data_IF_568989172086
#
_entry.id   IF_568989172086
#
_cell.length_a   1.000
_cell.length_b   1.000
_cell.length_c   1.000
_cell.angle_alpha   90.00
_cell.angle_beta   90.00
_cell.angle_gamma   90.00
#
_symmetry.space_group_name_H-M   'P 1'
#
loop_
_entity.id
_entity.type
_entity.pdbx_description
1 polymer ?
#
# COMPACT_ATOMS: atom_id res chain seq x y z
N UNK A 1 2.88 -39.60 1.91
CA UNK A 1 2.80 -37.85 2.06
C UNK A 1 3.77 -38.20 0.88
N UNK A 2 3.97 -37.13 -0.24
CA UNK A 2 4.55 -36.81 -1.21
C UNK A 2 5.24 -35.52 -0.54
N UNK A 3 6.83 -35.70 -0.32
CA UNK A 3 7.80 -34.45 0.45
C UNK A 3 7.71 -33.37 -0.85
N UNK A 4 7.89 -32.08 -0.13
CA UNK A 4 7.82 -30.85 -1.22
C UNK A 4 9.49 -31.25 -2.49
N UNK A 5 10.45 -31.97 -1.36
CA UNK A 5 11.54 -32.19 -2.65
C UNK A 5 10.57 -33.42 -3.95
N UNK A 6 9.47 -34.04 -3.90
CA UNK A 6 9.31 -35.00 -4.94
C UNK A 6 8.67 -34.22 -5.76
N UNK A 7 7.92 -33.25 -5.32
CA UNK A 7 7.53 -32.04 -6.33
C UNK A 7 8.65 -31.58 -7.61
N UNK A 8 9.36 -31.38 -7.09
CA UNK A 8 10.60 -31.10 -7.87
C UNK A 8 10.91 -31.58 -9.21
N UNK A 9 11.05 -32.89 -8.98
CA UNK A 9 11.05 -34.14 -10.20
C UNK A 9 10.03 -34.07 -11.04
N UNK A 10 8.72 -33.51 -10.77
CA UNK A 10 7.85 -33.28 -11.62
C UNK A 10 7.51 -32.27 -12.36
N UNK A 11 8.59 -31.18 -11.67
CA UNK A 11 8.81 -29.87 -12.75
C UNK A 11 9.18 -30.37 -14.08
N UNK A 12 10.70 -31.25 -13.73
CA UNK A 12 11.58 -31.48 -14.74
C UNK A 12 11.30 -32.30 -16.28
N UNK A 13 10.19 -33.28 -15.38
CA UNK A 13 9.78 -33.77 -17.18
C UNK A 13 8.33 -34.20 -17.59
N UNK A 14 7.76 -32.36 -17.43
CA UNK A 14 6.93 -32.13 -18.52
C UNK A 14 5.96 -32.45 -19.15
N UNK A 15 5.32 -33.28 -18.40
CA UNK A 15 4.27 -33.66 -18.94
C UNK A 15 2.57 -32.70 -18.60
N UNK A 16 2.98 -31.67 -18.34
CA UNK A 16 1.85 -30.23 -18.89
C UNK A 16 1.87 -30.13 -20.14
N UNK A 17 0.69 -30.46 -20.80
CA UNK A 17 1.09 -30.87 -22.91
C UNK A 17 1.81 -29.65 -23.04
N UNK A 18 2.61 -30.24 -24.32
CA UNK A 18 3.78 -29.38 -25.34
C UNK A 18 2.97 -28.29 -25.53
N UNK A 19 3.08 -26.94 -24.86
CA UNK A 19 2.74 -25.57 -25.27
C UNK A 19 3.98 -25.79 -26.25
N UNK A 20 3.37 -25.52 -27.70
CA UNK A 20 4.58 -24.83 -28.70
C UNK A 20 3.97 -23.22 -28.38
N UNK A 21 4.96 -22.56 -29.37
CA UNK A 21 4.79 -21.54 -29.57
C UNK A 21 4.10 -20.88 -30.15
N UNK A 22 3.28 -21.53 -31.18
CA UNK A 22 2.30 -21.56 -32.08
C UNK A 22 0.66 -22.12 -31.00
N UNK A 23 0.70 -22.39 -30.13
CA UNK A 23 -0.55 -22.78 -29.39
C UNK A 23 -1.12 -21.44 -28.62
N UNK A 24 -2.45 -21.52 -29.87
CA UNK A 24 -2.95 -20.60 -29.15
C UNK A 24 -4.26 -20.69 -28.31
N UNK A 25 -4.01 -20.76 -27.05
CA UNK A 25 -4.68 -21.17 -25.82
C UNK A 25 -5.83 -20.10 -25.87
N UNK A 26 -7.39 -20.35 -26.40
CA UNK A 26 -8.09 -19.84 -25.96
C UNK A 26 -8.57 -20.57 -24.72
N UNK A 27 -8.61 -19.30 -24.21
CA UNK A 27 -8.73 -19.42 -22.32
C UNK A 27 -10.12 -19.36 -22.12
N UNK A 28 -10.38 -20.37 -21.26
CA UNK A 28 -12.38 -20.87 -21.30
C UNK A 28 -12.27 -19.89 -19.90
N UNK A 29 -12.48 -18.69 -19.97
CA UNK A 29 -12.54 -17.56 -19.03
C UNK A 29 -13.73 -17.87 -17.86
N UNK A 30 -15.01 -18.59 -18.47
CA UNK A 30 -15.65 -19.28 -17.37
C UNK A 30 -15.17 -19.80 -16.44
N UNK A 31 -14.56 -21.11 -16.32
CA UNK A 31 -14.06 -21.60 -15.22
C UNK A 31 -13.40 -20.90 -14.20
N UNK A 32 -12.27 -19.88 -14.60
CA UNK A 32 -11.46 -19.65 -13.13
C UNK A 32 -11.87 -18.41 -12.76
N UNK A 33 -12.99 -18.18 -13.07
CA UNK A 33 -13.83 -17.09 -12.29
C UNK A 33 -14.44 -17.87 -11.06
N UNK A 34 -14.48 -18.66 -10.52
CA UNK A 34 -14.63 -19.89 -9.62
C UNK A 34 -14.02 -20.18 -8.54
N UNK A 35 -12.23 -20.14 -9.08
CA UNK A 35 -11.40 -20.69 -8.62
C UNK A 35 -11.14 -20.28 -7.30
N UNK A 36 -11.11 -21.53 -6.62
CA UNK A 36 -10.83 -20.83 -4.53
C UNK A 36 -9.64 -20.56 -4.22
N UNK A 37 -8.21 -21.27 -4.90
CA UNK A 37 -6.94 -20.36 -4.99
C UNK A 37 -7.18 -19.35 -5.61
N UNK A 38 -6.96 -18.86 -6.61
CA UNK A 38 -7.36 -17.43 -7.47
C UNK A 38 -7.82 -15.96 -5.89
N UNK A 39 -9.03 -16.57 -5.68
CA UNK A 39 -9.87 -15.63 -4.66
C UNK A 39 -8.59 -15.94 -3.33
N UNK A 40 -8.38 -16.62 -3.26
CA UNK A 40 -7.92 -16.81 -1.82
C UNK A 40 -6.28 -16.12 -2.15
N UNK A 41 -5.79 -15.76 -3.40
CA UNK A 41 -4.46 -15.30 -3.50
C UNK A 41 -5.19 -13.41 -3.40
N UNK A 42 -5.77 -13.36 -4.24
CA UNK A 42 -6.89 -11.88 -4.17
C UNK A 42 -6.72 -11.22 -2.74
N UNK A 43 -7.71 -12.36 -2.31
CA UNK A 43 -7.93 -12.02 -0.96
C UNK A 43 -6.43 -11.28 -0.31
N UNK A 44 -5.79 -12.27 -0.03
CA UNK A 44 -4.40 -12.12 0.68
C UNK A 44 -3.85 -10.76 -0.35
N UNK A 45 -3.70 -10.83 -1.20
CA UNK A 45 -2.88 -9.48 -1.68
C UNK A 45 -4.03 -8.27 -1.28
N UNK A 46 -5.44 -8.03 -1.00
CA UNK A 46 -6.25 -6.93 -0.68
C UNK A 46 -6.19 -7.18 0.95
N UNK A 47 -6.02 -7.65 1.39
CA UNK A 47 -5.45 -8.17 2.68
C UNK A 47 -4.31 -7.17 3.69
N UNK A 48 -2.58 -7.74 2.71
CA UNK A 48 -1.68 -7.09 2.51
C UNK A 48 -1.51 -5.82 2.50
N UNK A 49 -2.30 -5.34 1.40
CA UNK A 49 -2.28 -4.13 1.03
C UNK A 49 -3.14 -2.97 2.34
N UNK A 50 -3.94 -3.34 2.71
CA UNK A 50 -4.63 -2.47 3.80
C UNK A 50 -3.07 -2.57 4.79
N UNK A 51 -2.50 -3.74 5.35
CA UNK A 51 -2.08 -4.02 6.39
C UNK A 51 0.09 -3.41 6.14
N UNK A 52 0.25 -2.93 4.58
CA UNK A 52 1.32 -2.88 4.70
C UNK A 52 1.56 -1.73 3.30
N UNK A 53 2.24 -0.48 3.67
CA UNK A 53 2.04 0.28 2.59
C UNK A 53 2.99 0.23 1.25
N UNK A 54 4.20 -0.58 2.00
CA UNK A 54 4.90 -0.82 0.38
C UNK A 54 4.24 -2.45 -0.38
N UNK A 55 3.08 -3.19 -0.32
CA UNK A 55 1.99 -3.72 -0.63
C UNK A 55 1.59 -3.27 -1.53
N UNK A 56 1.08 -1.62 -0.98
CA UNK A 56 -0.25 -0.81 -1.74
C UNK A 56 0.79 -0.71 -3.29
N UNK A 57 1.38 -0.02 -3.06
CA UNK A 57 1.61 0.22 -4.77
C UNK A 57 1.95 -0.79 -5.71
N UNK A 58 2.48 -1.50 -5.54
CA UNK A 58 1.88 -2.69 -7.07
C UNK A 58 0.71 -2.68 -7.26
N UNK A 59 -0.11 -2.83 -8.30
CA UNK A 59 -0.74 -3.11 -8.75
C UNK A 59 -0.65 -4.54 -9.21
N UNK A 60 -0.59 -5.09 -8.73
CA UNK A 60 -0.87 -6.70 -8.15
C UNK A 60 -2.07 -7.26 -9.28
N UNK A 61 -2.03 -7.95 -10.77
CA UNK A 61 -3.00 -8.50 -11.36
C UNK A 61 -2.67 -10.39 -11.18
N UNK A 62 -3.12 -10.94 -10.91
CA UNK A 62 -3.19 -12.36 -10.84
C UNK A 62 -3.83 -12.98 -11.71
N UNK A 63 -3.50 -14.11 -12.86
CA UNK A 63 -4.26 -14.68 -13.77
C UNK A 63 -3.53 -15.79 -13.68
N UNK A 64 -4.21 -16.71 -14.06
CA UNK A 64 -4.23 -18.38 -14.19
C UNK A 64 -3.74 -18.47 -15.36
N UNK A 65 -2.13 -19.00 -15.82
CA UNK A 65 -1.71 -19.30 -17.05
C UNK A 65 -2.25 -20.81 -17.90
N UNK A 66 -2.80 -21.63 -16.91
CA UNK A 66 -3.00 -22.71 -17.76
C UNK A 66 -4.67 -23.25 -17.81
N UNK A 67 -5.31 -23.77 -18.50
CA UNK A 67 -6.94 -24.12 -18.11
C UNK A 67 -7.02 -25.53 -17.35
N UNK A 68 -6.09 -25.51 -16.39
CA UNK A 68 -6.15 -26.78 -15.94
C UNK A 68 -7.27 -26.13 -14.85
N UNK A 69 -7.68 -27.84 -14.55
CA UNK A 69 -8.77 -27.64 -13.06
C UNK A 69 -7.69 -26.47 -11.96
N UNK A 70 -8.81 -26.29 -10.81
CA UNK A 70 -8.95 -25.63 -9.77
C UNK A 70 -7.93 -26.86 -8.59
N UNK A 71 -6.59 -25.91 -8.28
CA UNK A 71 -5.90 -26.89 -7.55
C UNK A 71 -7.05 -27.27 -6.32
N UNK A 72 -7.99 -26.54 -5.54
CA UNK A 72 -8.84 -26.79 -4.50
C UNK A 72 -10.42 -27.06 -5.15
N UNK A 73 -11.29 -27.85 -5.06
CA UNK A 73 -10.95 -29.01 -3.91
C UNK A 73 -10.24 -29.85 -4.27
N UNK A 74 -9.29 -30.41 -3.29
CA UNK A 74 -8.19 -31.77 -3.30
C UNK A 74 -9.11 -32.72 -4.40
N UNK A 75 -7.86 -33.33 -4.92
CA UNK A 75 -8.48 -34.50 -6.08
C UNK A 75 -8.81 -33.99 -7.39
N UNK A 76 -9.42 -33.35 -7.76
CA UNK A 76 -9.50 -32.61 -8.72
C UNK A 76 -8.12 -31.98 -9.94
N UNK A 77 -7.18 -31.95 -9.38
CA UNK A 77 -5.80 -31.91 -10.39
C UNK A 77 -4.90 -32.84 -10.00
N UNK A 78 -4.43 -33.78 -10.69
CA UNK A 78 -3.59 -34.54 -10.62
C UNK A 78 -2.03 -34.42 -10.34
N UNK A 79 -1.74 -33.06 -10.77
CA UNK A 79 -0.46 -32.49 -10.76
C UNK A 79 -0.55 -32.24 -9.11
N UNK A 80 -1.29 -31.58 -8.56
CA UNK A 80 -1.43 -30.83 -7.49
C UNK A 80 0.22 -29.55 -7.26
N UNK A 81 -0.21 -28.77 -9.13
CA UNK A 81 0.53 -27.84 -9.46
C UNK A 81 -0.33 -27.51 -10.58
N UNK A 82 -0.49 -25.81 -10.17
CA UNK A 82 -0.90 -25.14 -11.24
C UNK A 82 -0.16 -23.71 -11.34
N UNK A 83 -0.37 -23.35 -13.02
CA UNK A 83 0.91 -21.74 -12.89
C UNK A 83 -0.32 -20.73 -12.96
N UNK A 84 0.44 -20.10 -12.36
CA UNK A 84 -0.39 -18.07 -12.28
C UNK A 84 0.82 -17.25 -12.81
N UNK A 85 0.32 -16.12 -13.27
CA UNK A 85 0.83 -15.34 -13.57
C UNK A 85 0.64 -13.86 -12.83
N UNK A 86 1.44 -13.25 -12.47
CA UNK A 86 1.26 -11.99 -11.17
C UNK A 86 2.36 -11.05 -12.16
N UNK A 87 1.52 -10.12 -12.62
CA UNK A 87 1.68 -9.07 -13.04
C UNK A 87 1.75 -7.95 -12.46
N UNK A 88 2.96 -7.04 -12.43
CA UNK A 88 3.47 -6.02 -11.34
C UNK A 88 3.76 -4.83 -12.60
N UNK A 89 2.24 -3.65 -12.48
CA UNK A 89 2.31 -2.57 -13.71
C UNK A 89 3.48 -1.69 -13.89
N UNK A 90 3.64 -1.46 -12.22
CA UNK A 90 4.16 0.30 -12.17
C UNK A 90 5.69 0.88 -12.79
N UNK A 91 6.60 -0.04 -12.92
CA UNK A 91 7.97 0.25 -13.42
C UNK A 91 8.63 -1.01 -14.95
N UNK A 92 8.34 -2.05 -14.80
CA UNK A 92 8.72 -2.96 -15.97
C UNK A 92 8.08 -4.00 -16.43
N UNK A 93 7.00 -4.16 -16.53
CA UNK A 93 5.69 -5.27 -16.64
C UNK A 93 6.30 -6.39 -16.88
N UNK A 94 7.26 -6.63 -15.65
CA UNK A 94 7.84 -7.75 -15.11
C UNK A 94 6.48 -8.80 -14.91
N UNK A 95 6.26 -9.22 -15.29
CA UNK A 95 5.13 -10.61 -15.53
C UNK A 95 5.60 -11.91 -14.68
N UNK A 96 5.73 -12.27 -13.63
CA UNK A 96 6.16 -13.50 -12.68
C UNK A 96 5.57 -14.66 -12.94
N UNK A 97 5.75 -15.39 -13.93
CA UNK A 97 4.85 -16.72 -13.35
C UNK A 97 5.84 -17.59 -12.76
N UNK A 98 4.91 -18.22 -12.25
CA UNK A 98 5.09 -19.30 -11.00
C UNK A 98 4.84 -20.65 -10.82
N UNK A 99 5.01 -21.43 -11.16
CA UNK A 99 3.87 -22.82 -10.15
C UNK A 99 3.62 -22.58 -9.03
N UNK A 100 2.19 -23.15 -8.28
CA UNK A 100 1.51 -22.74 -7.49
C UNK A 100 1.18 -23.90 -6.60
N UNK A 101 1.11 -24.51 -5.74
CA UNK A 101 0.56 -25.31 -5.01
C UNK A 101 -0.27 -25.27 -3.51
N UNK A 102 -0.66 -26.06 -3.14
CA UNK A 102 -1.10 -26.20 -1.92
C UNK A 102 -0.85 -26.62 -0.67
N UNK A 103 -0.16 -26.46 0.20
CA UNK A 103 0.46 -27.41 1.01
C UNK A 103 0.16 -26.87 2.59
N UNK A 104 -0.22 -27.67 3.53
CA UNK A 104 -0.37 -29.80 3.72
C UNK A 104 -1.09 -29.79 2.28
N UNK A 105 -0.98 -30.48 1.77
CA UNK A 105 -2.52 -31.14 0.69
C UNK A 105 -3.42 -31.67 1.43
N UNK A 106 -4.73 -30.59 0.56
CA UNK A 106 -5.98 -30.81 1.62
C UNK A 106 -6.14 -29.42 2.42
N UNK A 107 -5.12 -28.59 3.11
CA UNK A 107 -5.81 -27.83 3.77
C UNK A 107 -6.54 -26.46 2.19
N UNK A 108 -7.07 -25.71 3.29
CA UNK A 108 -8.09 -24.44 2.94
C UNK A 108 -7.07 -23.68 2.18
N UNK A 109 -7.34 -23.21 1.56
CA UNK A 109 -6.46 -22.21 0.80
C UNK A 109 -6.12 -21.11 1.26
N UNK A 110 -5.18 -20.47 1.77
CA UNK A 110 -5.05 -18.78 2.61
C UNK A 110 -3.29 -18.56 1.96
N UNK A 111 -2.73 -17.13 2.53
CA UNK A 111 -1.89 -17.35 2.50
C UNK A 111 -0.80 -17.88 2.88
N UNK A 112 -0.87 -18.65 3.44
CA UNK A 112 0.50 -19.43 4.41
C UNK A 112 0.72 -20.75 4.17
N UNK A 113 -1.01 -21.51 3.10
CA UNK A 113 -0.88 -22.76 2.85
C UNK A 113 -0.72 -22.79 1.08
N UNK A 114 -1.07 -21.93 0.89
CA UNK A 114 -0.89 -21.32 -0.76
C UNK A 114 0.86 -21.29 -1.09
N UNK A 115 1.93 -22.21 -1.93
CA UNK A 115 3.13 -21.78 -2.13
C UNK A 115 3.34 -21.44 -2.83
N UNK A 116 4.35 -20.83 -3.53
CA UNK A 116 4.85 -21.06 -5.01
C UNK A 116 6.32 -21.22 -4.97
N UNK A 117 6.74 -21.58 -6.64
CA UNK A 117 8.39 -22.20 -6.71
C UNK A 117 8.70 -21.32 -7.08
N UNK A 118 9.87 -20.89 -6.58
CA UNK A 118 10.39 -19.86 -6.93
C UNK A 118 12.17 -21.00 -7.70
N UNK A 119 12.70 -20.67 -8.95
CA UNK A 119 13.01 -21.18 -9.46
C UNK A 119 14.72 -21.00 -9.68
N UNK A 120 14.82 -19.77 -9.01
CA UNK A 120 16.28 -19.26 -8.92
C UNK A 120 16.76 -19.33 -7.53
N UNK A 121 15.74 -19.55 -6.61
CA UNK A 121 16.27 -20.37 -4.82
C UNK A 121 15.80 -21.76 -5.09
N UNK A 122 15.57 -22.86 -6.06
CA UNK A 122 14.71 -24.15 -6.18
C UNK A 122 13.90 -24.11 -4.84
N UNK A 123 13.32 -23.41 -4.08
CA UNK A 123 12.89 -23.42 -2.86
C UNK A 123 10.70 -23.30 -3.64
N UNK A 124 10.28 -23.66 -2.40
CA UNK A 124 8.81 -23.47 -2.45
C UNK A 124 8.20 -22.72 -0.94
N UNK A 125 8.30 -21.57 -1.45
CA UNK A 125 7.67 -20.07 -0.66
C UNK A 125 6.39 -19.80 -0.09
N UNK A 126 5.91 -19.71 0.90
CA UNK A 126 4.87 -19.11 1.40
C UNK A 126 4.31 -17.99 0.19
N UNK A 127 3.15 -17.95 -0.23
CA UNK A 127 2.29 -16.73 -0.97
C UNK A 127 2.39 -14.89 0.35
N UNK A 128 2.48 -15.78 1.60
CA UNK A 128 2.57 -14.24 2.41
C UNK A 128 4.45 -13.81 2.17
N UNK A 129 5.39 -14.51 2.80
CA UNK A 129 6.60 -14.27 2.86
C UNK A 129 6.96 -13.33 1.39
N UNK A 130 6.92 -14.49 0.09
CA UNK A 130 7.07 -14.02 -1.43
C UNK A 130 6.43 -12.73 -1.52
N UNK A 131 5.06 -12.40 -1.18
CA UNK A 131 4.97 -11.07 -1.30
C UNK A 131 5.16 -10.01 -0.96
N UNK A 132 5.86 -10.34 0.40
CA UNK A 132 7.61 -9.21 1.30
C UNK A 132 8.11 -8.95 0.85
N UNK A 133 8.94 -10.28 0.13
CA UNK A 133 10.34 -10.50 -0.68
C UNK A 133 10.08 -9.75 -1.92
N UNK A 134 9.07 -9.93 -2.41
CA UNK A 134 9.26 -9.25 -4.30
C UNK A 134 9.20 -7.64 -4.19
N UNK A 135 8.57 -7.21 -3.08
CA UNK A 135 8.26 -5.89 -3.15
C UNK A 135 9.25 -4.97 -2.24
N UNK A 136 10.10 -5.83 -1.11
CA UNK A 136 11.01 -5.11 -0.15
C UNK A 136 12.08 -4.23 -0.78
N UNK A 137 12.37 -3.97 -2.12
CA UNK A 137 13.62 -3.18 -3.04
C UNK A 137 13.04 -1.93 -3.45
N UNK A 138 11.92 -1.56 -2.57
CA UNK A 138 11.63 -0.22 -3.17
C UNK A 138 11.73 1.04 -2.05
N UNK A 139 12.36 1.48 -2.04
CA UNK A 139 12.62 2.83 -1.44
C UNK A 139 11.44 4.32 -1.61
N UNK A 140 10.26 3.92 -0.60
CA UNK A 140 9.48 5.00 -0.61
C UNK A 140 10.00 6.66 -0.10
N UNK A 141 10.41 7.41 -0.63
CA UNK A 141 10.78 8.69 -0.33
C UNK A 141 10.71 10.21 -0.88
N UNK A 142 10.49 10.82 -0.55
CA UNK A 142 10.09 12.02 -0.98
C UNK A 142 8.69 12.18 -1.47
N UNK A 143 8.33 12.50 -2.28
CA UNK A 143 7.21 13.59 -3.21
C UNK A 143 6.06 12.08 -3.70
N UNK A 144 6.85 10.99 -3.51
CA UNK A 144 5.85 10.03 -4.40
C UNK A 144 6.04 8.86 -3.20
N UNK A 145 6.85 8.95 -2.16
CA UNK A 145 6.56 8.11 -0.94
C UNK A 145 4.91 8.66 -0.21
N UNK A 146 5.14 10.59 -0.11
CA UNK A 146 3.79 11.10 0.05
C UNK A 146 2.22 10.98 -0.37
N UNK A 147 2.46 10.84 -2.04
CA UNK A 147 1.38 10.70 -2.43
C UNK A 147 1.37 9.48 -2.07
N UNK A 148 2.13 8.12 -2.00
CA UNK A 148 2.05 6.96 -1.69
C UNK A 148 1.16 6.51 -0.50
N UNK A 149 1.81 7.30 0.65
CA UNK A 149 0.94 6.99 2.29
C UNK A 149 -0.11 7.54 1.72
N UNK A 150 -0.78 8.70 1.90
CA UNK A 150 -1.69 9.55 1.23
C UNK A 150 -2.93 8.60 0.71
N UNK A 151 -2.49 7.78 -0.89
CA UNK A 151 -3.14 6.92 -0.94
C UNK A 151 -3.76 5.92 -0.58
N UNK A 152 -2.81 5.15 0.39
CA UNK A 152 -2.84 4.17 1.37
C UNK A 152 -4.15 4.24 2.56
N UNK A 153 -3.62 5.60 3.14
CA UNK A 153 -4.79 5.79 4.42
C UNK A 153 -5.90 6.30 3.85
N UNK A 154 -5.81 6.35 2.72
CA UNK A 154 -7.74 6.07 2.09
C UNK A 154 -8.45 4.95 2.38
N UNK A 155 -7.04 3.96 1.60
CA UNK A 155 -7.75 2.26 1.90
C UNK A 155 -7.57 1.99 3.27
N UNK A 156 -7.03 2.03 3.97
CA UNK A 156 -6.87 1.41 5.20
C UNK A 156 -7.87 2.21 6.20
N UNK A 157 -8.37 2.90 5.60
CA UNK A 157 -9.98 3.86 6.82
C UNK A 157 -9.56 3.68 8.23
N UNK A 158 -7.95 4.06 8.13
CA UNK A 158 -7.37 4.01 9.99
C UNK A 158 -7.55 5.70 10.03
N UNK A 159 -8.55 5.67 11.04
CA UNK A 159 -8.28 6.95 11.84
C UNK A 159 -7.46 7.05 12.82
N UNK A 160 -6.66 8.40 13.14
CA UNK A 160 -6.25 8.74 14.15
C UNK A 160 -7.02 9.76 15.04
N UNK A 161 -7.07 9.38 15.95
CA UNK A 161 -7.46 10.51 16.95
C UNK A 161 -6.09 11.56 17.06
N UNK A 162 -6.75 13.03 16.83
CA UNK A 162 -5.52 13.69 16.68
C UNK A 162 -4.56 13.81 18.04
N UNK A 163 -5.29 13.70 18.81
CA UNK A 163 -4.63 13.96 20.39
C UNK A 163 -4.50 12.52 20.75
N UNK A 164 -4.17 11.28 19.92
CA UNK A 164 -3.60 10.00 19.89
C UNK A 164 -2.15 9.79 19.43
N UNK A 165 -2.03 10.63 19.19
CA UNK A 165 -0.51 10.59 18.01
C UNK A 165 0.41 11.14 18.91
N UNK A 166 1.63 10.60 18.75
CA UNK A 166 2.93 11.06 19.37
C UNK A 166 3.11 12.41 19.21
N UNK A 167 4.04 13.13 20.44
CA UNK A 167 3.81 14.54 20.68
C UNK A 167 4.27 15.03 19.77
N UNK A 168 5.72 14.64 18.87
CA UNK A 168 6.26 14.76 17.88
C UNK A 168 5.63 15.54 16.35
N UNK A 169 4.64 14.01 16.09
CA UNK A 169 3.53 14.27 15.06
C UNK A 169 2.56 15.33 15.09
N UNK A 170 2.13 15.29 16.27
CA UNK A 170 1.54 16.95 17.15
C UNK A 170 1.71 17.98 16.76
N UNK A 171 3.17 18.00 17.22
CA UNK A 171 3.85 19.49 17.16
C UNK A 171 4.53 20.03 15.64
N UNK A 172 4.70 18.67 14.53
CA UNK A 172 4.49 19.06 13.35
C UNK A 172 3.39 19.59 12.67
N UNK A 173 2.12 18.91 13.18
CA UNK A 173 1.24 19.50 12.23
C UNK A 173 0.51 20.90 13.12
N UNK A 174 0.56 20.76 14.09
CA UNK A 174 0.54 22.41 15.11
C UNK A 174 1.54 23.57 14.47
N UNK A 175 2.85 23.40 14.16
CA UNK A 175 3.70 23.80 13.18
C UNK A 175 2.70 24.46 11.72
N UNK A 176 2.75 23.37 11.40
CA UNK A 176 2.40 23.67 9.43
C UNK A 176 0.85 24.28 9.68
N UNK A 177 -0.25 23.87 10.72
CA UNK A 177 -1.27 24.69 10.59
C UNK A 177 -1.15 26.24 11.24
N UNK A 178 -0.27 26.61 12.24
CA UNK A 178 -0.28 27.53 12.51
C UNK A 178 0.53 28.81 11.81
N UNK A 179 1.30 28.19 11.19
CA UNK A 179 2.50 29.06 10.07
C UNK A 179 3.32 29.23 10.97
N UNK A 180 4.05 29.38 12.49
CA UNK A 180 4.21 30.57 13.22
C UNK A 180 4.58 29.72 14.09
N UNK A 181 5.70 30.08 14.65
CA UNK A 181 6.12 29.85 16.15
C UNK A 181 4.93 30.07 17.61
N UNK A 182 4.31 28.71 17.71
CA UNK A 182 3.62 29.04 18.70
C UNK A 182 4.00 29.34 20.15
N UNK A 183 4.38 30.65 20.27
CA UNK A 183 5.04 30.84 21.80
C UNK A 183 3.71 31.19 22.33
N UNK A 184 3.81 30.67 24.28
CA UNK A 184 2.79 31.29 24.97
C UNK A 184 3.15 32.85 25.38
N UNK A 185 2.06 33.57 24.80
CA UNK A 185 2.40 35.11 24.82
C UNK A 185 1.86 35.17 26.63
N UNK A 186 2.68 35.62 27.16
CA UNK A 186 2.40 36.13 28.48
C UNK A 186 1.73 37.57 28.15
N UNK A 187 0.26 37.30 27.88
CA UNK A 187 -0.25 38.73 28.08
C UNK A 187 -0.18 39.34 29.53
N UNK A 188 0.90 40.07 29.81
CA UNK A 188 0.97 40.64 30.79
C UNK A 188 0.20 41.95 30.68
N UNK A 189 -0.76 42.05 30.74
CA UNK A 189 -1.50 43.30 31.04
C UNK A 189 -1.24 44.22 31.92
N UNK A 190 -0.50 45.24 31.30
CA UNK A 190 -0.20 46.10 32.16
C UNK A 190 -1.47 46.92 32.26
N UNK A 191 -2.29 46.53 32.71
CA UNK A 191 -3.70 47.30 32.99
C UNK A 191 -3.49 47.29 34.75
N UNK A 192 -2.98 49.03 35.08
CA UNK A 192 -2.96 49.06 36.34
C UNK A 192 -4.13 48.30 37.37
N UNK A 193 -3.70 47.87 38.35
CA UNK A 193 -4.34 48.21 40.05
C UNK A 193 -5.74 48.37 39.82
N UNK A 194 -6.25 46.74 39.92
CA UNK A 194 -7.44 46.75 41.11
C UNK A 194 -7.75 45.26 40.40
N UNK A 195 -7.46 44.01 41.40
CA UNK A 195 -8.38 43.60 42.65
C UNK A 195 -8.70 42.51 41.42
N UNK A 196 -8.36 41.11 41.40
CA UNK A 196 -8.83 39.97 41.75
C UNK A 196 -9.76 39.52 40.54
N UNK A 197 -8.85 38.54 39.40
CA UNK A 197 -9.33 37.24 39.41
C UNK A 197 -8.06 36.29 38.68
N UNK A 198 -7.64 35.35 39.14
CA UNK A 198 -6.79 34.80 38.41
C UNK A 198 -6.60 33.84 37.08
N UNK A 199 -7.63 34.55 36.38
CA UNK A 199 -7.59 33.65 35.05
C UNK A 199 -7.06 34.06 33.98
N UNK A 200 -5.47 33.57 34.25
CA UNK A 200 -4.61 33.94 33.47
C UNK A 200 -5.03 33.15 31.83
N UNK A 201 -5.55 33.95 31.08
CA UNK A 201 -6.26 33.59 30.03
C UNK A 201 -4.86 33.46 28.73
N UNK A 202 -4.36 32.35 28.34
CA UNK A 202 -3.34 31.71 27.39
C UNK A 202 -4.06 32.25 26.21
N UNK A 203 -3.75 33.29 25.57
CA UNK A 203 -4.24 33.51 23.91
C UNK A 203 -3.19 32.72 23.46
N UNK A 204 -3.71 31.93 22.63
CA UNK A 204 -2.50 31.72 21.30
C UNK A 204 -1.88 32.61 20.20
N UNK A 205 -1.12 33.12 20.43
CA UNK A 205 -0.87 34.62 19.65
C UNK A 205 -0.62 33.79 18.17
N UNK A 206 -0.64 34.57 17.11
CA UNK A 206 0.25 34.32 16.06
C UNK A 206 1.49 35.26 16.44
N UNK A 207 2.48 34.38 15.99
CA UNK A 207 3.62 34.66 15.98
C UNK A 207 4.17 35.77 15.26
N UNK A 208 5.22 36.82 15.75
CA UNK A 208 5.44 38.10 15.16
C UNK A 208 5.55 37.76 13.28
N UNK A 209 5.04 38.78 12.77
CA UNK A 209 5.02 39.09 11.14
C UNK A 209 6.57 39.02 11.36
N UNK A 210 7.62 38.11 10.86
CA UNK A 210 8.58 38.02 9.84
C UNK A 210 8.27 39.28 9.30
N UNK A 211 8.73 40.39 9.34
CA UNK A 211 8.99 41.35 8.41
C UNK A 211 10.29 41.14 7.22
N UNK A 212 9.33 40.28 6.53
CA UNK A 212 10.68 40.11 5.67
C UNK A 212 10.00 41.12 4.05
N UNK A 213 10.71 42.36 4.73
CA UNK A 213 10.30 43.54 4.14
C UNK A 213 11.46 43.15 3.05
N UNK A 214 11.66 42.98 1.18
CA UNK A 214 11.80 43.39 0.42
C UNK A 214 13.39 42.85 -0.03
N UNK A 215 13.90 41.96 -0.47
CA UNK A 215 14.68 42.03 -1.90
C UNK A 215 13.47 41.47 -2.73
N UNK A 216 13.05 42.81 -3.40
CA UNK A 216 12.74 43.23 -5.02
C UNK A 216 13.91 42.82 -5.95
N UNK A 217 13.92 41.77 -6.60
CA UNK A 217 14.48 40.97 -7.57
C UNK A 217 13.54 41.14 -8.82
N UNK A 218 13.02 42.36 -9.38
CA UNK A 218 12.11 42.06 -11.00
C UNK A 218 13.11 41.89 -11.89
N UNK A 219 12.50 40.75 -12.15
CA UNK A 219 12.76 40.44 -13.70
C UNK A 219 11.65 39.33 -14.41
N UNK A 220 10.80 39.24 -14.49
CA UNK A 220 10.09 39.19 -15.74
C UNK A 220 10.12 37.84 -16.04
N UNK A 221 8.32 37.32 -16.27
CA UNK A 221 7.60 36.87 -17.26
C UNK A 221 6.37 35.91 -16.21
N UNK A 222 5.00 36.02 -16.56
CA UNK A 222 3.99 35.40 -16.07
C UNK A 222 3.66 33.85 -16.73
N UNK A 223 3.79 32.90 -15.80
CA UNK A 223 3.04 31.81 -16.83
C UNK A 223 1.76 31.16 -14.76
N UNK A 224 0.68 31.04 -14.93
CA UNK A 224 0.20 30.27 -14.45
C UNK A 224 0.57 29.80 -12.84
N UNK A 225 0.29 30.61 -11.88
CA UNK A 225 0.19 29.70 -10.59
C UNK A 225 -1.96 30.25 -9.71
N UNK A 226 -2.39 29.32 -10.66
CA UNK A 226 -3.88 29.23 -10.41
C UNK A 226 -3.80 27.68 -9.76
N UNK A 227 -3.61 27.32 -8.94
CA UNK A 227 -3.58 25.57 -8.58
C UNK A 227 -3.56 25.23 -7.49
N UNK A 228 -3.32 25.79 -5.97
CA UNK A 228 -2.94 25.81 -4.88
C UNK A 228 -3.75 26.16 -3.62
N UNK A 229 -4.67 27.30 -4.25
CA UNK A 229 -5.85 28.15 -2.88
C UNK A 229 -6.87 27.31 -3.18
N UNK A 230 -6.89 26.64 -4.47
CA UNK A 230 -8.13 25.65 -4.65
C UNK A 230 -8.25 24.31 -3.57
N UNK A 231 -6.74 23.63 -3.07
CA UNK A 231 -6.71 22.85 -2.55
C UNK A 231 -6.75 22.86 -0.95
N UNK A 232 -6.20 24.47 -0.34
CA UNK A 232 -6.80 24.64 0.94
C UNK A 232 -7.99 24.83 1.66
N UNK A 233 -9.26 24.95 0.24
CA UNK A 233 -10.52 25.07 0.60
C UNK A 233 -11.13 24.00 1.18
N UNK A 234 -10.59 22.57 -0.03
CA UNK A 234 -11.13 21.76 0.64
C UNK A 234 -10.75 20.88 1.93
N UNK A 235 -9.55 21.38 2.60
CA UNK A 235 -8.99 20.94 4.04
C UNK A 235 -10.26 21.60 4.76
N UNK A 236 -10.93 22.15 4.70
CA UNK A 236 -11.81 23.40 5.85
C UNK A 236 -12.77 22.52 6.02
N UNK A 237 -13.49 21.83 4.92
CA UNK A 237 -14.80 21.20 4.54
C UNK A 237 -14.74 19.97 5.48
N UNK A 238 -13.55 19.04 5.39
CA UNK A 238 -13.55 17.94 6.14
C UNK A 238 -13.61 18.43 7.51
N UNK A 239 -13.18 18.99 7.82
CA UNK A 239 -12.65 19.41 9.04
C UNK A 239 -13.92 19.97 10.18
N UNK A 240 -15.62 20.03 9.58
CA UNK A 240 -16.98 20.56 10.11
C UNK A 240 -17.29 19.51 9.88
N UNK A 241 -16.95 18.34 9.14
CA UNK A 241 -17.88 17.26 9.31
C UNK A 241 -17.68 16.11 10.03
N UNK A 242 -16.83 16.58 11.16
CA UNK A 242 -16.39 15.52 12.01
C UNK A 242 -16.17 15.94 13.84
N UNK A 243 -17.14 16.95 13.89
CA UNK A 243 -17.41 17.22 15.25
C UNK A 243 -19.41 17.31 15.37
#
# INVERSE_FOLDING_TARGET
MACLRDMLAFLEHGQVGRFHADTTIQFNFGVHKQDPVLGAIRATISKLKKEHLHIFEPKFEVKPLDDALPLWPVGRNYFGVKYYTFNMKEDYGSNVTAPVTVFPSGAYPSANTIHLYISEKKEWIALSTWLHTAVSKWAFTGKHGDRLQRGWWKVNGKTFPFLGLPAELRNKVYMYAFESELYPLSTYHAISNRVSDTDSRLTLGIGYYRNTQSRICAHTTPRLVCSMQEKMCQARLCAVALA
#
